data_IF_182648958838
#
_entry.id   IF_182648958838
#
_cell.length_a   1.000
_cell.length_b   1.000
_cell.length_c   1.000
_cell.angle_alpha   90.00
_cell.angle_beta   90.00
_cell.angle_gamma   90.00
#
_symmetry.space_group_name_H-M   'P 1'
#
loop_
_entity.id
_entity.type
_entity.pdbx_description
1 polymer ?
2 non-polymer ?
3 non-polymer ?
4 water ?
#
# COMPACT_ATOMS: atom_id res chain seq x y z
N UNK A 1 -9.74 5.73 -21.75
CA UNK A 1 -10.37 4.40 -21.45
C UNK A 1 -10.47 4.21 -19.95
N UNK A 2 -10.83 3.01 -19.47
CA UNK A 2 -10.97 2.83 -18.04
C UNK A 2 -9.59 3.01 -17.37
N UNK A 3 -9.55 2.72 -16.09
CA UNK A 3 -8.26 2.62 -15.38
C UNK A 3 -7.99 1.13 -15.33
N UNK A 4 -6.74 0.71 -15.47
CA UNK A 4 -6.40 -0.71 -15.35
C UNK A 4 -5.92 -1.03 -13.93
N UNK A 5 -6.38 -2.17 -13.46
CA UNK A 5 -6.15 -2.67 -12.08
C UNK A 5 -5.79 -4.15 -12.10
N UNK A 6 -4.97 -4.55 -11.14
CA UNK A 6 -4.61 -5.97 -10.88
C UNK A 6 -4.90 -6.29 -9.43
N UNK A 7 -5.44 -7.47 -9.15
CA UNK A 7 -5.54 -8.01 -7.79
C UNK A 7 -4.17 -8.53 -7.36
N UNK A 8 -3.82 -8.26 -6.12
CA UNK A 8 -2.54 -8.73 -5.61
C UNK A 8 -2.49 -8.75 -4.08
N UNK A 9 -1.52 -9.46 -3.53
CA UNK A 9 -1.14 -9.34 -2.13
C UNK A 9 0.27 -8.78 -2.04
N UNK A 10 0.61 -8.24 -0.89
CA UNK A 10 1.97 -7.76 -0.60
C UNK A 10 2.49 -8.48 0.62
N UNK A 11 3.79 -8.79 0.63
CA UNK A 11 4.50 -9.23 1.85
C UNK A 11 5.77 -8.41 2.01
N UNK A 12 6.14 -8.11 3.25
CA UNK A 12 7.36 -7.31 3.54
C UNK A 12 8.56 -8.25 3.33
N UNK A 13 9.74 -7.66 3.35
CA UNK A 13 10.96 -8.43 2.96
C UNK A 13 11.30 -9.42 4.07
N UNK A 14 10.68 -9.30 5.23
CA UNK A 14 10.87 -10.32 6.28
C UNK A 14 9.81 -11.38 6.12
N UNK A 15 8.97 -11.28 5.08
CA UNK A 15 7.92 -12.20 4.64
C UNK A 15 6.71 -12.15 5.59
N UNK A 16 6.43 -11.02 6.18
CA UNK A 16 5.16 -10.79 6.92
C UNK A 16 4.06 -10.38 5.94
N UNK A 17 2.89 -10.96 6.13
CA UNK A 17 1.64 -10.76 5.41
C UNK A 17 0.91 -9.58 6.05
N UNK A 18 -0.01 -8.98 5.29
CA UNK A 18 -0.88 -7.87 5.76
C UNK A 18 -2.32 -8.38 5.88
N UNK A 19 -2.96 -8.07 7.01
CA UNK A 19 -4.35 -8.48 7.36
C UNK A 19 -5.05 -7.26 7.96
N UNK A 20 -6.34 -7.08 7.65
CA UNK A 20 -7.22 -6.08 8.32
C UNK A 20 -7.39 -6.50 9.79
N UNK A 21 -7.04 -5.61 10.73
CA UNK A 21 -7.15 -5.85 12.19
C UNK A 21 -7.94 -4.71 12.85
N UNK A 22 -9.27 -4.75 12.70
CA UNK A 22 -10.19 -3.75 13.26
C UNK A 22 -10.52 -2.65 12.25
N UNK A 23 -11.52 -1.79 12.55
CA UNK A 23 -12.13 -0.91 11.56
C UNK A 23 -11.28 -0.60 10.31
N UNK A 24 -10.19 0.17 10.45
CA UNK A 24 -9.44 0.80 9.33
C UNK A 24 -7.93 0.61 9.51
N UNK A 25 -7.54 -0.62 9.84
CA UNK A 25 -6.22 -0.93 10.43
C UNK A 25 -5.62 -2.17 9.76
N UNK A 26 -4.59 -1.96 8.94
CA UNK A 26 -3.73 -3.02 8.37
C UNK A 26 -2.61 -3.31 9.37
N UNK A 27 -2.32 -4.59 9.63
CA UNK A 27 -1.19 -5.00 10.49
C UNK A 27 -0.36 -6.04 9.74
N UNK A 28 0.92 -6.17 10.10
CA UNK A 28 1.78 -7.14 9.43
C UNK A 28 2.15 -8.22 10.45
N UNK A 29 1.98 -9.42 10.01
CA UNK A 29 2.36 -10.57 10.86
C UNK A 29 2.74 -11.73 9.97
N UNK A 30 3.53 -12.60 10.61
CA UNK A 30 3.92 -13.87 9.99
C UNK A 30 2.71 -14.77 9.89
N UNK A 31 2.44 -15.31 8.72
CA UNK A 31 1.20 -16.05 8.40
C UNK A 31 1.58 -17.19 7.50
N UNK A 32 0.96 -18.36 7.69
CA UNK A 32 1.13 -19.49 6.77
C UNK A 32 -0.05 -20.42 7.02
N UNK A 33 -0.41 -21.15 5.99
CA UNK A 33 -1.46 -22.19 6.08
C UNK A 33 -2.84 -21.59 6.01
N UNK A 34 -3.76 -22.14 6.82
CA UNK A 34 -5.20 -21.77 6.79
C UNK A 34 -5.31 -20.25 6.92
N UNK A 35 -4.61 -19.68 7.89
CA UNK A 35 -4.75 -18.26 8.28
C UNK A 35 -4.41 -17.34 7.08
N UNK A 36 -3.92 -17.86 5.95
CA UNK A 36 -3.45 -16.99 4.83
C UNK A 36 -4.65 -16.37 4.11
N UNK A 37 -5.83 -16.95 4.26
CA UNK A 37 -7.09 -16.35 3.74
C UNK A 37 -7.31 -15.01 4.42
N UNK A 38 -6.73 -14.75 5.61
CA UNK A 38 -6.96 -13.49 6.35
C UNK A 38 -6.26 -12.34 5.61
N UNK A 39 -5.31 -12.62 4.75
CA UNK A 39 -4.50 -11.51 4.20
C UNK A 39 -5.36 -10.61 3.32
N UNK A 40 -4.97 -9.35 3.26
CA UNK A 40 -5.66 -8.33 2.46
C UNK A 40 -5.29 -8.52 1.00
N UNK A 41 -6.30 -8.51 0.16
CA UNK A 41 -6.15 -8.45 -1.29
C UNK A 41 -6.35 -7.03 -1.74
N UNK A 42 -5.34 -6.52 -2.42
CA UNK A 42 -5.34 -5.18 -2.99
C UNK A 42 -5.85 -5.22 -4.42
N UNK A 43 -6.50 -4.16 -4.82
CA UNK A 43 -6.66 -3.79 -6.23
C UNK A 43 -5.69 -2.67 -6.51
N UNK A 44 -4.62 -2.98 -7.24
CA UNK A 44 -3.55 -2.00 -7.55
C UNK A 44 -3.94 -1.37 -8.87
N UNK A 45 -4.27 -0.09 -8.87
CA UNK A 45 -4.63 0.67 -10.10
C UNK A 45 -3.38 1.38 -10.64
N UNK A 46 -3.25 1.43 -11.97
CA UNK A 46 -2.11 2.11 -12.62
C UNK A 46 -2.59 3.50 -13.04
N UNK A 47 -2.15 4.51 -12.33
CA UNK A 47 -2.79 5.84 -12.32
C UNK A 47 -1.92 6.86 -13.02
N UNK A 48 -2.52 8.02 -13.25
CA UNK A 48 -1.79 9.17 -13.82
C UNK A 48 -0.70 9.64 -12.86
N UNK A 49 0.45 10.00 -13.41
CA UNK A 49 1.54 10.55 -12.60
C UNK A 49 2.89 10.46 -13.32
N UNK A 50 3.88 11.18 -12.82
CA UNK A 50 5.30 11.08 -13.26
C UNK A 50 5.77 9.61 -13.22
N UNK A 51 6.35 9.10 -14.32
CA UNK A 51 6.68 7.67 -14.49
C UNK A 51 8.08 7.50 -15.10
N UNK A 52 8.80 6.44 -14.72
CA UNK A 52 10.09 6.05 -15.35
C UNK A 52 10.18 4.53 -15.40
N UNK A 53 11.28 3.98 -15.91
CA UNK A 53 11.34 2.51 -16.16
C UNK A 53 10.96 1.78 -14.88
N UNK A 54 11.52 2.20 -13.76
CA UNK A 54 11.43 1.41 -12.51
C UNK A 54 10.56 2.10 -11.44
N UNK A 55 9.85 3.18 -11.81
CA UNK A 55 9.03 4.04 -10.91
C UNK A 55 7.64 4.26 -11.53
N UNK A 56 6.61 3.59 -10.99
CA UNK A 56 5.28 3.44 -11.66
C UNK A 56 4.23 3.93 -10.68
N UNK A 57 3.43 4.96 -10.99
CA UNK A 57 2.47 5.50 -10.02
C UNK A 57 1.27 4.55 -9.95
N UNK A 58 0.90 4.20 -8.70
CA UNK A 58 -0.26 3.29 -8.48
C UNK A 58 -1.13 3.89 -7.38
N UNK A 59 -2.33 3.37 -7.29
CA UNK A 59 -3.18 3.48 -6.10
C UNK A 59 -3.37 2.07 -5.56
N UNK A 60 -3.52 1.99 -4.24
CA UNK A 60 -3.74 0.72 -3.53
C UNK A 60 -5.12 0.74 -2.87
N UNK A 61 -6.11 0.18 -3.55
CA UNK A 61 -7.44 -0.03 -3.00
C UNK A 61 -7.58 -1.42 -2.41
N UNK A 62 -8.48 -1.60 -1.48
CA UNK A 62 -8.78 -2.94 -0.96
C UNK A 62 -9.77 -3.58 -1.91
N UNK A 63 -9.55 -4.84 -2.29
CA UNK A 63 -10.42 -5.50 -3.30
C UNK A 63 -11.90 -5.47 -2.88
N UNK A 64 -12.69 -4.94 -3.81
CA UNK A 64 -14.18 -4.80 -3.76
C UNK A 64 -14.58 -4.06 -2.48
N UNK A 65 -13.73 -3.12 -2.06
CA UNK A 65 -14.09 -2.15 -0.99
C UNK A 65 -13.78 -0.76 -1.50
N UNK A 66 -14.56 0.21 -1.06
CA UNK A 66 -14.37 1.63 -1.40
C UNK A 66 -13.41 2.20 -0.34
N UNK A 67 -12.23 1.59 -0.24
CA UNK A 67 -11.18 1.99 0.71
C UNK A 67 -9.84 2.01 -0.02
N UNK A 68 -9.08 3.07 0.20
CA UNK A 68 -7.76 3.27 -0.45
C UNK A 68 -6.78 3.61 0.64
N UNK A 69 -5.56 3.12 0.49
CA UNK A 69 -4.44 3.72 1.26
C UNK A 69 -4.23 5.16 0.79
N UNK A 70 -3.93 6.01 1.77
CA UNK A 70 -3.96 7.49 1.65
C UNK A 70 -2.85 8.09 2.52
N UNK A 71 -2.12 9.10 2.01
CA UNK A 71 -1.07 9.78 2.79
C UNK A 71 -1.56 11.20 3.05
N UNK A 72 -1.68 11.52 4.33
CA UNK A 72 -2.15 12.85 4.76
C UNK A 72 -1.29 13.28 5.95
N UNK A 73 -1.30 14.60 6.21
CA UNK A 73 -0.73 15.10 7.46
C UNK A 73 -1.71 14.81 8.59
N UNK A 74 -1.21 14.21 9.65
CA UNK A 74 -2.02 14.02 10.86
C UNK A 74 -1.20 14.52 12.03
N UNK A 75 -1.84 15.31 12.90
CA UNK A 75 -1.13 15.95 14.04
C UNK A 75 0.25 16.36 13.48
N UNK A 76 0.26 17.00 12.31
CA UNK A 76 1.43 17.62 11.61
C UNK A 76 2.48 16.62 11.12
N UNK A 77 2.15 15.36 10.88
CA UNK A 77 3.16 14.39 10.36
C UNK A 77 2.55 13.67 9.14
N UNK A 78 3.34 13.34 8.10
CA UNK A 78 2.89 12.46 7.01
C UNK A 78 2.53 11.11 7.64
N UNK A 79 1.27 10.69 7.49
CA UNK A 79 0.77 9.40 8.02
C UNK A 79 0.07 8.63 6.90
N UNK A 80 0.00 7.32 7.09
CA UNK A 80 -0.77 6.39 6.24
C UNK A 80 -2.15 6.24 6.85
N UNK A 81 -3.19 6.37 6.06
CA UNK A 81 -4.56 6.07 6.53
C UNK A 81 -5.26 5.23 5.47
N UNK A 82 -6.33 4.58 5.89
CA UNK A 82 -7.31 3.95 4.97
C UNK A 82 -8.42 4.95 4.84
N UNK A 83 -8.76 5.36 3.65
CA UNK A 83 -9.75 6.42 3.44
C UNK A 83 -10.88 5.85 2.58
N UNK A 84 -12.13 6.14 2.99
CA UNK A 84 -13.39 5.81 2.27
C UNK A 84 -13.56 6.75 1.07
N UNK A 85 -14.13 6.25 -0.04
CA UNK A 85 -14.44 7.07 -1.20
C UNK A 85 -15.84 6.72 -1.70
N UNK A 86 -16.34 7.54 -2.62
CA UNK A 86 -17.64 7.28 -3.26
C UNK A 86 -17.47 6.12 -4.21
N UNK A 87 -18.10 4.95 -4.00
CA UNK A 87 -17.83 3.79 -4.84
C UNK A 87 -18.27 3.95 -6.29
N UNK A 88 -19.05 5.00 -6.58
CA UNK A 88 -19.49 5.30 -7.97
C UNK A 88 -18.32 5.88 -8.77
N UNK A 89 -17.31 6.44 -8.13
CA UNK A 89 -16.34 7.34 -8.79
C UNK A 89 -14.91 6.74 -8.81
N UNK A 90 -14.74 5.58 -8.19
CA UNK A 90 -13.41 4.95 -7.99
C UNK A 90 -13.47 3.51 -8.46
N UNK A 91 -12.36 2.93 -8.94
CA UNK A 91 -11.14 3.67 -9.12
C UNK A 91 -11.26 4.57 -10.35
N UNK A 92 -10.31 5.48 -10.46
CA UNK A 92 -10.22 6.35 -11.65
C UNK A 92 -8.77 6.53 -12.04
N UNK A 93 -8.54 6.95 -13.28
CA UNK A 93 -7.14 7.07 -13.77
C UNK A 93 -6.44 8.24 -13.07
N UNK A 94 -7.13 9.37 -12.91
CA UNK A 94 -6.62 10.60 -12.24
C UNK A 94 -6.96 10.55 -10.74
N UNK A 95 -6.29 9.67 -10.00
CA UNK A 95 -6.48 9.61 -8.53
C UNK A 95 -5.84 10.84 -7.92
N UNK A 96 -6.45 11.40 -6.88
CA UNK A 96 -5.91 12.51 -6.07
C UNK A 96 -4.56 12.13 -5.50
N UNK A 97 -3.69 13.09 -5.27
CA UNK A 97 -2.27 12.82 -5.03
C UNK A 97 -2.07 12.05 -3.73
N UNK A 98 -2.90 12.26 -2.71
CA UNK A 98 -2.77 11.55 -1.43
C UNK A 98 -2.92 10.04 -1.65
N UNK A 99 -3.52 9.58 -2.74
CA UNK A 99 -3.77 8.13 -2.98
C UNK A 99 -2.63 7.52 -3.78
N UNK A 100 -1.68 8.33 -4.28
CA UNK A 100 -0.71 7.84 -5.28
C UNK A 100 0.60 7.48 -4.56
N UNK A 101 1.09 6.29 -4.92
CA UNK A 101 2.40 5.75 -4.50
C UNK A 101 3.20 5.54 -5.76
N UNK A 102 4.46 5.84 -5.66
CA UNK A 102 5.43 5.45 -6.68
C UNK A 102 5.90 4.05 -6.30
N UNK A 103 5.55 3.08 -7.12
CA UNK A 103 6.01 1.70 -6.97
C UNK A 103 7.37 1.64 -7.67
N UNK A 104 8.39 1.40 -6.87
CA UNK A 104 9.81 1.44 -7.30
C UNK A 104 10.37 0.03 -7.20
N UNK A 105 10.98 -0.46 -8.27
CA UNK A 105 11.56 -1.81 -8.30
C UNK A 105 13.05 -1.65 -8.08
N UNK A 106 13.58 -2.12 -6.95
CA UNK A 106 15.08 -2.17 -6.78
C UNK A 106 15.46 -3.56 -6.25
N UNK A 107 16.40 -4.21 -6.95
CA UNK A 107 17.01 -5.50 -6.53
C UNK A 107 15.88 -6.47 -6.17
N UNK A 108 14.98 -6.65 -7.12
CA UNK A 108 13.98 -7.74 -7.14
C UNK A 108 12.99 -7.53 -6.00
N UNK A 109 12.95 -6.33 -5.42
CA UNK A 109 11.97 -5.95 -4.37
C UNK A 109 11.23 -4.68 -4.79
N UNK A 110 10.14 -4.38 -4.10
CA UNK A 110 9.32 -3.18 -4.38
C UNK A 110 9.32 -2.27 -3.16
N UNK A 111 9.39 -0.97 -3.43
CA UNK A 111 9.15 0.04 -2.40
C UNK A 111 7.96 0.84 -2.92
N UNK A 112 7.18 1.36 -2.00
CA UNK A 112 6.02 2.22 -2.30
C UNK A 112 6.26 3.57 -1.63
N UNK A 113 6.74 4.52 -2.42
CA UNK A 113 6.98 5.89 -1.93
C UNK A 113 5.68 6.70 -2.07
N UNK A 114 5.36 7.50 -1.08
CA UNK A 114 4.24 8.47 -1.23
C UNK A 114 4.53 9.48 -2.36
N UNK A 115 3.68 9.60 -3.37
CA UNK A 115 3.81 10.67 -4.40
C UNK A 115 3.70 12.01 -3.67
N UNK A 116 2.80 12.16 -2.72
CA UNK A 116 2.54 13.44 -1.99
C UNK A 116 3.75 13.80 -1.13
N UNK A 117 4.39 12.84 -0.46
CA UNK A 117 5.45 13.12 0.53
C UNK A 117 6.71 12.38 0.10
N UNK A 118 7.58 13.04 -0.69
CA UNK A 118 8.79 12.40 -1.20
C UNK A 118 9.61 11.81 -0.05
N UNK A 119 10.13 10.61 -0.30
CA UNK A 119 11.02 9.87 0.60
C UNK A 119 10.33 9.38 1.86
N UNK A 120 9.00 9.32 1.84
CA UNK A 120 8.19 8.60 2.85
C UNK A 120 7.59 7.35 2.18
N UNK A 121 7.70 6.23 2.87
CA UNK A 121 7.45 4.88 2.32
C UNK A 121 6.47 4.12 3.17
N UNK A 122 5.67 3.31 2.47
CA UNK A 122 4.91 2.26 3.19
C UNK A 122 5.95 1.40 3.93
N UNK A 123 5.70 1.19 5.22
CA UNK A 123 6.65 0.56 6.14
C UNK A 123 5.96 -0.46 7.04
N UNK A 124 6.73 -1.46 7.51
CA UNK A 124 6.30 -2.32 8.60
C UNK A 124 7.36 -2.26 9.69
N UNK A 125 6.96 -2.69 10.87
CA UNK A 125 7.88 -2.90 12.01
C UNK A 125 8.47 -4.30 11.91
N UNK A 126 9.61 -4.51 12.58
CA UNK A 126 10.15 -5.88 12.78
C UNK A 126 9.25 -6.76 13.67
N UNK A 127 8.68 -6.20 14.73
CA UNK A 127 7.73 -6.91 15.61
C UNK A 127 6.48 -7.32 14.85
N UNK A 128 5.87 -8.38 15.34
CA UNK A 128 4.61 -8.96 14.84
C UNK A 128 3.45 -8.10 15.31
N UNK A 129 2.41 -8.03 14.49
CA UNK A 129 1.08 -7.48 14.84
C UNK A 129 1.11 -6.00 15.12
N UNK A 130 1.95 -5.23 14.42
CA UNK A 130 2.01 -3.76 14.56
C UNK A 130 1.48 -3.16 13.26
N UNK A 131 1.05 -1.90 13.33
CA UNK A 131 0.45 -1.21 12.19
C UNK A 131 1.44 -1.09 11.03
N UNK A 132 0.85 -1.15 9.86
CA UNK A 132 1.50 -0.64 8.63
C UNK A 132 1.48 0.88 8.72
N UNK A 133 2.54 1.56 8.34
CA UNK A 133 2.67 3.01 8.59
C UNK A 133 3.46 3.65 7.49
N UNK A 134 3.46 4.97 7.45
CA UNK A 134 4.31 5.74 6.56
C UNK A 134 5.57 6.14 7.32
N UNK A 135 6.73 5.81 6.75
CA UNK A 135 8.05 6.10 7.34
C UNK A 135 8.93 6.90 6.41
N UNK A 136 9.56 7.95 6.95
CA UNK A 136 10.51 8.84 6.24
C UNK A 136 11.94 8.38 6.44
N UNK A 137 12.12 7.12 6.83
CA UNK A 137 13.44 6.50 7.13
C UNK A 137 13.58 5.16 6.40
N UNK A 138 14.78 4.89 5.86
CA UNK A 138 15.09 3.72 5.00
C UNK A 138 16.31 3.00 5.58
N UNK A 139 16.09 1.96 6.40
CA UNK A 139 17.15 1.16 7.04
C UNK A 139 17.38 1.56 8.49
N UNK A 140 16.58 1.01 9.41
CA UNK A 140 16.63 1.31 10.86
C UNK A 140 15.55 0.56 11.62
N UNK A 141 15.41 -0.73 11.33
CA UNK A 141 14.40 -1.64 11.96
C UNK A 141 13.02 -1.36 11.34
N UNK A 142 12.96 -0.54 10.29
CA UNK A 142 11.73 -0.36 9.48
C UNK A 142 11.92 -1.07 8.14
N UNK A 143 10.98 -1.96 7.82
CA UNK A 143 10.91 -2.72 6.54
C UNK A 143 10.21 -1.84 5.51
N UNK A 144 10.91 -1.40 4.47
CA UNK A 144 10.32 -0.57 3.38
C UNK A 144 10.31 -1.33 2.06
N UNK A 145 10.71 -2.60 2.03
CA UNK A 145 10.80 -3.45 0.83
C UNK A 145 9.71 -4.51 0.91
N UNK A 146 9.11 -4.80 -0.22
CA UNK A 146 8.00 -5.76 -0.34
C UNK A 146 8.18 -6.62 -1.56
N UNK A 147 7.46 -7.75 -1.59
CA UNK A 147 7.27 -8.60 -2.79
C UNK A 147 5.79 -8.56 -3.17
N UNK A 148 5.51 -8.52 -4.47
CA UNK A 148 4.15 -8.41 -5.05
C UNK A 148 3.70 -9.81 -5.49
N UNK A 149 2.48 -10.23 -5.13
CA UNK A 149 1.89 -11.52 -5.61
C UNK A 149 0.60 -11.25 -6.38
N UNK A 150 0.51 -11.71 -7.63
CA UNK A 150 -0.69 -11.50 -8.47
C UNK A 150 -1.68 -12.64 -8.19
N UNK A 151 -2.93 -12.28 -7.90
CA UNK A 151 -4.01 -13.23 -7.50
C UNK A 151 -5.11 -13.19 -8.57
N UNK A 152 -5.92 -14.25 -8.65
CA UNK A 152 -7.01 -14.39 -9.66
C UNK A 152 -8.10 -13.33 -9.43
X LIG B 1 -11.49 6.83 -15.54
X LIG B 1 -12.88 7.23 -15.47
X LIG B 1 -11.02 6.86 -16.91
X LIG B 1 -10.73 7.76 -14.75
X LIG B 1 -11.34 5.50 -15.01
X LIG C 1 -10.79 15.71 -2.88
X LIG C 1 -11.07 14.28 -2.96
X LIG C 1 -11.32 16.35 -4.06
X LIG C 1 -11.39 16.25 -1.69
X LIG C 1 -9.36 15.98 -2.84
X LIG D 1 -2.78 2.65 9.10
X LIG D 1 -3.47 2.63 7.72
X LIG D 1 -3.74 1.16 7.44
X LIG D 1 -2.71 1.16 9.54
X LIG D 1 -2.72 3.66 11.30
X LIG D 1 -3.57 3.47 10.11
X LIG D 1 -3.31 0.38 8.56
X LIG D 1 -3.46 4.23 12.43
X LIG D 1 -3.20 3.62 13.81
X LIG D 1 -4.49 3.29 13.06
#
# INVERSE_FOLDING_TARGET
>A
APVRSLNCTLRDSQQKSLVMSGPYELKALHLQGQDMEQQVVFSMSFVQGEESNDKIPVALGLKEKNLYLSCVLKDDKPTLQLESVDPKNYPKKKMEKRFVFNKIEINNKLEFESAQFPNWYISTSQAENMPVFLGGTKGGQDITDFTMQFVSS
>B hetero
1 SO4 S O1 O2 O3 O4
>C hetero
1 SO4 S O1 O2 O3 O4
>D hetero
1 S8V C4 C5 C6 C7 N C O C1 C2 C3
#
